data_IF_037962846565
#
_entry.id   IF_037962846565
#
_cell.length_a   1.000
_cell.length_b   1.000
_cell.length_c   1.000
_cell.angle_alpha   90.00
_cell.angle_beta   90.00
_cell.angle_gamma   90.00
#
_symmetry.space_group_name_H-M   'P 1'
#
loop_
_entity.id
_entity.type
_entity.pdbx_description
1 polymer ?
#
# COMPACT_ATOMS: atom_id res chain seq x y z
N UNK A 1 13.76 -5.62 -27.69
CA UNK A 1 12.69 -4.77 -27.87
C UNK A 1 11.91 -5.61 -26.42
N UNK A 2 11.73 -6.90 -27.27
CA UNK A 2 11.00 -7.74 -26.21
C UNK A 2 11.62 -7.58 -24.34
N UNK A 3 12.50 -8.19 -24.94
CA UNK A 3 13.25 -8.55 -23.43
C UNK A 3 13.38 -7.48 -22.45
N UNK A 4 13.42 -6.06 -22.83
CA UNK A 4 13.84 -4.68 -22.12
C UNK A 4 12.00 -4.28 -21.73
N UNK A 5 11.11 -4.51 -22.46
CA UNK A 5 10.14 -3.82 -22.16
C UNK A 5 9.52 -5.35 -21.56
N UNK A 6 9.64 -6.36 -20.98
CA UNK A 6 9.56 -7.45 -20.07
C UNK A 6 10.73 -6.86 -18.76
N UNK A 7 11.33 -6.62 -18.67
CA UNK A 7 12.00 -6.24 -17.67
C UNK A 7 11.43 -4.85 -16.97
N UNK A 8 11.29 -3.56 -17.90
CA UNK A 8 10.31 -3.01 -17.05
C UNK A 8 8.94 -2.75 -16.46
N UNK A 9 7.99 -4.03 -17.08
CA UNK A 9 7.18 -4.37 -16.60
C UNK A 9 7.57 -5.32 -15.38
N UNK A 10 8.25 -5.64 -15.55
CA UNK A 10 8.67 -6.67 -14.03
C UNK A 10 9.31 -5.75 -12.97
N UNK A 11 9.85 -4.69 -13.44
CA UNK A 11 10.01 -4.05 -12.14
C UNK A 11 9.13 -2.74 -11.78
N UNK A 12 8.14 -2.21 -12.85
CA UNK A 12 6.56 -2.29 -12.36
C UNK A 12 6.14 -2.58 -11.10
N UNK A 13 5.96 -3.91 -11.76
CA UNK A 13 5.02 -5.20 -10.88
C UNK A 13 5.96 -5.38 -9.45
N UNK A 14 7.02 -5.23 -9.34
CA UNK A 14 7.73 -5.04 -8.04
C UNK A 14 7.58 -3.84 -6.96
N UNK A 15 7.79 -2.91 -7.60
CA UNK A 15 7.21 -1.70 -7.03
C UNK A 15 5.46 -1.48 -7.07
N UNK A 16 4.70 -1.91 -7.55
CA UNK A 16 3.31 -2.06 -6.89
C UNK A 16 3.06 -2.62 -5.93
N UNK A 17 3.78 -3.84 -5.87
CA UNK A 17 3.62 -5.27 -4.50
C UNK A 17 4.25 -4.24 -3.58
N UNK A 18 5.23 -3.57 -3.58
CA UNK A 18 5.83 -3.32 -2.29
C UNK A 18 4.91 -1.96 -1.22
N UNK A 19 4.34 -0.90 -3.08
CA UNK A 19 3.14 0.06 -2.48
C UNK A 19 2.00 -0.69 -1.60
N UNK A 20 1.26 -1.68 -2.25
CA UNK A 20 0.65 -2.65 -1.01
C UNK A 20 1.22 -3.20 0.16
N UNK A 21 2.10 -3.11 0.45
CA UNK A 21 2.89 -3.76 1.51
C UNK A 21 2.82 -2.79 2.67
N UNK A 22 2.84 -1.62 1.98
CA UNK A 22 3.28 0.02 2.98
C UNK A 22 1.75 -0.15 2.48
N UNK A 23 0.73 0.24 2.21
CA UNK A 23 -0.98 0.83 2.19
C UNK A 23 -0.85 -0.23 3.40
N UNK A 24 -1.08 -1.02 3.71
CA UNK A 24 -1.51 -2.50 4.34
C UNK A 24 -0.94 -1.88 5.49
N UNK A 25 0.59 -2.09 5.90
CA UNK A 25 0.97 -1.53 7.24
C UNK A 25 0.23 0.10 7.43
N UNK A 26 0.68 1.13 6.85
CA UNK A 26 -0.29 2.43 7.13
C UNK A 26 -1.64 2.35 7.46
N UNK A 27 -2.80 1.77 7.14
CA UNK A 27 -3.64 1.28 7.72
C UNK A 27 -3.76 0.31 8.58
N UNK A 28 -2.80 -0.89 9.22
CA UNK A 28 -2.69 -1.34 10.33
C UNK A 28 -2.55 -0.20 11.43
N UNK A 29 -1.27 0.63 10.97
CA UNK A 29 -0.48 1.26 12.09
C UNK A 29 -1.61 2.50 12.17
N UNK A 30 -2.66 2.84 11.50
CA UNK A 30 -3.55 4.02 11.65
C UNK A 30 -5.13 3.71 12.68
N UNK A 31 -4.89 2.07 12.52
CA UNK A 31 -5.98 1.57 13.20
C UNK A 31 -5.91 1.14 14.55
N UNK A 32 -4.21 0.50 14.47
CA UNK A 32 -3.58 0.33 15.87
C UNK A 32 -3.43 1.38 16.62
N UNK A 33 -3.15 2.39 16.36
CA UNK A 33 -2.55 3.65 17.03
C UNK A 33 -4.64 4.43 17.63
N UNK A 34 -4.82 4.52 16.64
CA UNK A 34 -6.68 4.63 17.31
C UNK A 34 -7.12 3.43 18.36
N UNK A 35 -7.23 2.32 18.31
CA UNK A 35 -7.18 1.63 19.25
C UNK A 35 -6.35 1.38 20.50
N UNK A 36 -4.99 1.80 20.54
CA UNK A 36 -4.12 2.10 21.69
C UNK A 36 -4.45 3.57 22.22
N UNK A 37 -5.07 3.96 21.93
CA UNK A 37 -5.28 5.65 21.90
C UNK A 37 -6.71 5.27 22.76
N UNK A 38 -7.78 4.59 22.20
CA UNK A 38 -8.93 3.97 22.72
C UNK A 38 -8.34 3.39 24.22
N UNK A 39 -7.75 2.43 24.25
CA UNK A 39 -7.15 0.96 25.39
C UNK A 39 -6.72 1.96 26.40
N UNK A 40 -5.76 3.14 26.27
CA UNK A 40 -5.30 3.95 27.12
C UNK A 40 -6.21 4.97 27.92
N UNK A 41 -7.25 5.34 26.96
CA UNK A 41 -8.28 6.21 27.86
C UNK A 41 -9.29 5.30 28.77
N UNK A 42 -9.25 4.13 28.45
CA UNK A 42 -10.74 2.93 28.66
C UNK A 42 -9.90 2.16 30.29
N UNK A 43 -8.21 2.04 30.16
CA UNK A 43 -7.80 1.52 31.05
C UNK A 43 -7.39 2.19 32.22
N UNK A 44 -8.04 3.52 32.82
CA UNK A 44 -8.31 4.09 34.45
C UNK A 44 -9.67 3.32 34.69
N UNK A 45 -9.86 2.53 33.88
CA UNK A 45 -11.45 1.84 34.39
C UNK A 45 -10.55 0.20 34.59
N UNK A 46 -10.48 -0.26 36.22
CA UNK A 46 -9.83 -1.26 36.14
C UNK A 46 -9.63 -2.26 36.10
N UNK A 47 -8.66 -2.60 35.47
CA UNK A 47 -8.28 -4.39 34.51
C UNK A 47 -8.95 -5.60 35.53
N UNK A 48 -8.96 -5.64 36.39
CA UNK A 48 -9.29 -6.66 37.42
C UNK A 48 -10.45 -6.98 37.57
N UNK A 49 -11.96 -6.21 37.52
CA UNK A 49 -13.07 -6.66 37.07
C UNK A 49 -13.77 -6.40 35.56
N UNK A 50 -12.79 -6.36 34.75
CA UNK A 50 -13.53 -6.33 33.25
C UNK A 50 -13.17 -7.51 32.03
N UNK A 51 -12.04 -8.45 32.42
CA UNK A 51 -11.45 -9.06 31.77
C UNK A 51 -11.81 -9.06 30.72
N UNK A 52 -13.46 -9.69 30.61
CA UNK A 52 -14.59 -10.01 29.70
C UNK A 52 -14.92 -8.83 28.36
N UNK A 53 -14.66 -7.67 28.92
CA UNK A 53 -14.39 -6.63 28.07
C UNK A 53 -13.00 -6.35 27.06
N UNK A 54 -12.03 -6.64 27.90
CA UNK A 54 -10.23 -6.37 26.90
C UNK A 54 -10.59 -7.76 26.20
N UNK A 55 -10.83 -8.48 26.34
CA UNK A 55 -10.95 -9.81 25.06
C UNK A 55 -11.79 -9.04 24.01
N UNK A 56 -13.07 -9.39 24.49
CA UNK A 56 -14.00 -8.56 23.35
C UNK A 56 -13.40 -7.57 22.57
N UNK A 57 -13.07 -6.73 22.83
CA UNK A 57 -12.27 -5.58 22.71
C UNK A 57 -11.44 -5.63 21.67
N UNK A 58 -10.29 -6.55 21.94
CA UNK A 58 -9.07 -7.04 21.20
C UNK A 58 -10.12 -7.99 20.14
N UNK A 59 -10.72 -8.77 20.34
CA UNK A 59 -11.37 -9.94 19.01
C UNK A 59 -11.89 -8.40 18.22
N UNK A 60 -12.91 -7.97 18.40
CA UNK A 60 -13.40 -6.75 17.76
C UNK A 60 -12.28 -5.79 17.15
N UNK A 61 -10.96 -5.16 17.56
CA UNK A 61 -10.08 -4.94 16.81
C UNK A 61 -9.76 -5.59 15.59
N UNK A 62 -9.06 -6.64 16.14
CA UNK A 62 -8.79 -7.65 15.24
C UNK A 62 -9.93 -8.19 14.16
N UNK A 63 -11.23 -8.40 14.41
CA UNK A 63 -12.66 -8.34 13.48
C UNK A 63 -12.35 -6.49 12.14
N UNK A 64 -12.53 -5.32 13.05
CA UNK A 64 -11.94 -4.44 12.22
C UNK A 64 -10.75 -4.43 11.40
N UNK A 65 -9.67 -4.63 11.14
CA UNK A 65 -8.38 -5.02 10.50
C UNK A 65 -8.69 -6.27 9.52
N UNK A 66 -9.46 -7.50 9.82
CA UNK A 66 -10.17 -8.15 9.16
C UNK A 66 -10.83 -7.69 8.02
N UNK A 67 -11.86 -6.93 8.46
CA UNK A 67 -12.50 -6.30 7.47
C UNK A 67 -12.44 -5.32 6.50
N UNK A 68 -11.39 -4.40 7.26
CA UNK A 68 -10.96 -3.61 6.62
C UNK A 68 -9.63 -4.48 5.56
N UNK A 69 -9.20 -5.17 5.88
CA UNK A 69 -8.36 -5.73 4.58
C UNK A 69 -8.82 -6.49 3.86
N UNK A 70 -10.09 -7.16 3.83
CA UNK A 70 -10.48 -7.47 2.74
C UNK A 70 -11.37 -6.80 2.04
N UNK A 71 -12.33 -5.95 2.21
CA UNK A 71 -13.33 -5.07 1.64
C UNK A 71 -12.96 -3.49 1.33
N UNK A 72 -11.79 -3.28 1.99
CA UNK A 72 -10.84 -1.57 1.57
C UNK A 72 -10.02 -1.97 0.82
N UNK A 73 -8.70 -2.44 1.45
CA UNK A 73 -7.13 -2.81 0.93
C UNK A 73 -7.14 -3.86 -0.52
N UNK A 74 -8.22 -5.17 -0.18
CA UNK A 74 -8.29 -6.33 -1.44
C UNK A 74 -8.76 -5.46 -2.70
N UNK A 75 -9.96 -5.60 -2.14
CA UNK A 75 -11.16 -4.52 -3.27
C UNK A 75 -10.14 -3.33 -3.88
N UNK A 76 -9.69 -2.10 -3.39
CA UNK A 76 -9.55 -1.35 -3.87
C UNK A 76 -8.19 -1.82 -4.78
N UNK A 77 -7.31 -2.39 -4.09
CA UNK A 77 -5.65 -2.87 -5.06
C UNK A 77 -6.61 -4.18 -5.44
N UNK A 78 -7.39 -4.81 -6.06
CA UNK A 78 -7.78 -5.53 -7.18
C UNK A 78 -6.68 -5.64 -8.49
N UNK A 79 -6.49 -6.84 -9.11
CA UNK A 79 -6.23 -7.36 -10.73
C UNK A 79 -6.01 -6.09 -11.16
N UNK A 80 -6.93 -5.28 -10.97
CA UNK A 80 -7.23 -4.61 -12.68
C UNK A 80 -6.56 -3.12 -12.15
N UNK A 81 -6.71 -2.46 -10.81
CA UNK A 81 -5.78 -1.46 -10.19
C UNK A 81 -4.05 -1.78 -10.27
N UNK A 82 -3.97 -3.20 -10.07
CA UNK A 82 -2.48 -3.57 -10.41
C UNK A 82 -1.89 -3.07 -11.46
N UNK A 83 -2.81 -3.51 -12.81
CA UNK A 83 -2.44 -3.19 -14.06
C UNK A 83 -2.42 -1.70 -14.21
N UNK A 84 -3.49 -1.22 -14.30
CA UNK A 84 -3.68 0.50 -14.10
C UNK A 84 -2.44 1.28 -13.57
N UNK A 85 -1.78 0.56 -12.49
CA UNK A 85 -0.49 1.02 -11.80
C UNK A 85 0.35 1.03 -12.62
N UNK A 86 0.74 -0.46 -13.19
CA UNK A 86 1.57 -0.56 -14.17
C UNK A 86 1.78 -0.13 -15.58
N UNK A 87 0.63 0.03 -15.93
CA UNK A 87 0.87 0.49 -17.52
C UNK A 87 1.02 2.34 -17.08
N UNK A 88 0.49 3.14 -16.51
CA UNK A 88 1.17 3.99 -15.86
C UNK A 88 2.91 4.05 -15.35
N UNK A 89 2.61 3.27 -15.11
CA UNK A 89 4.25 3.32 -14.95
C UNK A 89 5.38 3.27 -16.12
N UNK A 90 5.10 2.20 -16.90
CA UNK A 90 5.74 1.98 -17.84
C UNK A 90 5.78 2.94 -18.83
N UNK A 91 4.46 3.68 -18.83
CA UNK A 91 3.87 5.05 -19.66
C UNK A 91 5.02 6.27 -19.55
N UNK A 92 4.90 6.40 -17.92
CA UNK A 92 5.98 7.28 -17.41
C UNK A 92 7.50 6.90 -17.90
N UNK A 93 8.05 5.79 -17.76
CA UNK A 93 9.46 5.11 -18.14
C UNK A 93 9.51 5.76 -19.52
N UNK A 94 8.34 5.26 -20.51
CA UNK A 94 8.85 5.46 -22.04
C UNK A 94 8.46 7.14 -22.50
N UNK A 95 8.26 7.75 -21.73
CA UNK A 95 8.06 9.15 -21.33
C UNK A 95 9.46 9.75 -21.29
N UNK A 96 10.14 9.12 -20.03
CA UNK A 96 11.09 9.62 -19.81
C UNK A 96 12.50 9.19 -20.58
N UNK A 97 12.32 8.27 -21.36
CA UNK A 97 13.70 7.47 -22.75
C UNK A 97 13.80 8.82 -23.61
N UNK A 98 12.01 8.90 -24.22
CA UNK A 98 11.90 9.76 -25.31
C UNK A 98 12.58 11.13 -24.64
N UNK A 99 12.47 11.45 -23.64
CA UNK A 99 12.91 12.99 -23.39
C UNK A 99 14.81 13.06 -23.05
N UNK A 100 15.19 11.77 -22.74
CA UNK A 100 16.40 11.63 -22.51
C UNK A 100 17.30 11.47 -23.42
N UNK A 101 16.32 10.65 -24.94
CA UNK A 101 17.02 10.69 -25.99
C UNK A 101 17.13 12.00 -26.78
N UNK A 102 16.18 12.72 -26.40
CA UNK A 102 15.96 14.06 -27.55
C UNK A 102 16.98 15.00 -26.78
N UNK A 103 17.63 15.25 -25.85
CA UNK A 103 18.43 16.00 -24.63
C UNK A 103 19.87 15.37 -25.11
N UNK A 104 19.98 13.79 -25.32
CA UNK A 104 21.33 13.70 -26.03
C UNK A 104 21.60 14.18 -27.26
N UNK A 105 20.49 13.87 -28.47
CA UNK A 105 20.63 14.26 -29.66
C UNK A 105 21.00 16.12 -29.79
N UNK A 106 20.07 16.66 -28.64
CA UNK A 106 20.47 18.05 -28.12
C UNK A 106 22.15 18.37 -28.01
N UNK A 107 22.40 17.98 -27.32
CA UNK A 107 23.71 18.07 -26.78
C UNK A 107 24.70 17.45 -27.62
N UNK A 108 24.40 16.43 -28.46
CA UNK A 108 25.52 16.18 -29.49
C UNK A 108 25.43 16.66 -30.53
N UNK A 109 24.75 17.33 -30.91
CA UNK A 109 24.71 18.49 -32.29
C UNK A 109 24.96 20.00 -31.59
N UNK A 110 25.45 20.15 -30.59
CA UNK A 110 26.50 21.53 -30.00
C UNK A 110 27.86 21.16 -29.73
#
# INVERSE_FOLDING_TARGET
MEKELHEQYEYARRRIKQKKGLYFHSVLFLLGSLFLFIAHKFLNIGIETNWCIWVITIWFFLFILHFIKVYITDRFMNKDWEREQIDRLVALQQKKIIQLESQLNEESAT
#
